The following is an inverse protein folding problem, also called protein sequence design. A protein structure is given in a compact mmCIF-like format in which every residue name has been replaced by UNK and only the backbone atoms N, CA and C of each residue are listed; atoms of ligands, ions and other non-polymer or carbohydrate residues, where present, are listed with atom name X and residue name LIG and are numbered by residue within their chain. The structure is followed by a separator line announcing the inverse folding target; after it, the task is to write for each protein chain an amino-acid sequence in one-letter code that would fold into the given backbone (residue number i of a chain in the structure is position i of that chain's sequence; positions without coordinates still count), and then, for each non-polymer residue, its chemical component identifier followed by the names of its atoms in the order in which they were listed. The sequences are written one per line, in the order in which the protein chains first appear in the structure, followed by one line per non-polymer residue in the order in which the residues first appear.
data_IF_519085435971
#
_entry.id   IF_519085435971
#
_cell.length_a   1.000
_cell.length_b   1.000
_cell.length_c   1.000
_cell.angle_alpha   90.00
_cell.angle_beta   90.00
_cell.angle_gamma   90.00
#
_symmetry.space_group_name_H-M   'P 1'
#
loop_
_entity.id
_entity.type
_entity.pdbx_description
1 polymer ?
#
# COMPACT_ATOMS: atom_id res chain seq x y z
N UNK A 1 8.75 -20.99 19.95
CA UNK A 1 7.46 -19.89 20.06
C UNK A 1 7.68 -18.53 19.44
N UNK A 2 6.96 -18.51 18.46
CA UNK A 2 6.81 -17.34 17.92
C UNK A 2 6.47 -16.36 18.33
N UNK A 3 7.08 -14.92 18.74
CA UNK A 3 6.57 -13.40 19.23
C UNK A 3 5.58 -13.27 18.79
N UNK A 4 4.58 -13.13 19.36
CA UNK A 4 3.35 -12.46 19.11
C UNK A 4 3.73 -10.84 18.02
N UNK A 5 3.89 -10.66 16.97
CA UNK A 5 3.96 -9.22 16.07
C UNK A 5 2.50 -8.77 16.95
N UNK A 6 2.91 -7.37 17.80
CA UNK A 6 2.29 -6.27 18.01
C UNK A 6 1.46 -5.86 16.97
N UNK A 7 0.15 -5.91 16.65
CA UNK A 7 -0.65 -4.87 15.53
C UNK A 7 -1.15 -3.72 15.94
N UNK A 8 -1.23 -3.87 17.14
CA UNK A 8 -2.14 -2.59 18.11
C UNK A 8 -2.17 -1.03 17.18
N UNK A 9 -0.71 -1.12 16.34
CA UNK A 9 -0.40 0.23 15.23
C UNK A 9 -1.77 0.09 13.89
N UNK A 10 -2.42 -1.01 13.69
CA UNK A 10 -3.64 -1.56 12.72
C UNK A 10 -4.65 -0.32 13.29
N UNK A 11 -5.09 0.39 14.33
CA UNK A 11 -6.22 0.96 14.97
C UNK A 11 -5.72 2.50 14.64
N UNK A 12 -4.56 3.47 15.06
CA UNK A 12 -3.69 4.01 15.52
C UNK A 12 -2.93 4.71 14.57
N UNK A 13 -2.47 4.28 13.20
CA UNK A 13 -0.79 4.80 12.41
C UNK A 13 -1.36 4.71 10.97
N UNK A 14 -2.68 3.85 10.74
CA UNK A 14 -2.26 3.95 9.22
C UNK A 14 -2.64 5.03 9.09
N UNK A 15 -1.86 5.45 7.51
CA UNK A 15 -2.37 6.85 7.25
C UNK A 15 -1.93 7.59 8.21
N UNK A 16 -1.42 7.13 9.52
CA UNK A 16 -0.46 8.73 10.32
C UNK A 16 0.54 8.37 10.11
N UNK A 17 1.39 9.07 9.94
CA UNK A 17 3.29 8.67 9.91
C UNK A 17 2.99 9.96 10.67
N UNK A 18 4.60 9.18 11.42
CA UNK A 18 5.24 10.36 12.18
C UNK A 18 5.71 11.56 11.52
N UNK A 19 5.51 12.25 12.11
CA UNK A 19 5.70 13.93 11.37
C UNK A 19 7.10 14.21 12.69
N UNK A 20 8.26 14.14 11.60
CA UNK A 20 9.33 14.93 12.63
C UNK A 20 10.34 15.39 11.43
N UNK A 21 9.94 16.53 11.57
CA UNK A 21 10.48 17.88 10.65
C UNK A 21 12.52 17.16 10.60
N UNK A 22 12.65 17.64 9.54
CA UNK A 22 13.89 16.91 8.93
C UNK A 22 14.88 17.50 7.77
N UNK A 23 15.82 17.19 7.56
CA UNK A 23 16.61 17.45 6.45
C UNK A 23 15.59 17.38 5.16
N UNK A 24 15.66 18.30 3.91
CA UNK A 24 14.71 18.08 3.00
C UNK A 24 15.07 16.66 2.42
N UNK A 25 14.30 16.16 1.50
CA UNK A 25 14.98 14.49 0.71
C UNK A 25 15.85 14.94 -0.17
N UNK A 26 16.50 14.62 -0.19
CA UNK A 26 17.66 14.77 -1.12
C UNK A 26 16.68 14.00 -2.72
N UNK A 27 17.34 14.50 -3.75
CA UNK A 27 16.73 14.39 -5.08
C UNK A 27 16.92 12.82 -5.38
N UNK A 28 16.15 12.14 -5.70
CA UNK A 28 16.51 10.47 -6.21
C UNK A 28 16.21 10.12 -7.46
N UNK A 29 16.77 10.22 -9.10
CA UNK A 29 16.38 10.13 -10.11
C UNK A 29 14.63 8.99 -10.10
N UNK A 30 15.16 8.09 -9.37
CA UNK A 30 14.32 6.95 -9.31
C UNK A 30 12.71 7.20 -8.68
N UNK A 31 12.79 7.89 -8.13
CA UNK A 31 12.01 9.39 -7.07
C UNK A 31 10.86 9.88 -7.89
N UNK A 32 10.08 9.23 -7.79
CA UNK A 32 8.87 10.53 -8.70
C UNK A 32 7.67 10.50 -7.64
N UNK A 33 7.34 11.88 -7.80
CA UNK A 33 5.87 12.43 -6.94
C UNK A 33 5.02 12.49 -8.51
N UNK A 34 3.93 11.90 -7.90
CA UNK A 34 2.48 12.07 -8.92
C UNK A 34 1.73 12.80 -8.64
N UNK A 35 1.86 14.10 -8.63
CA UNK A 35 0.87 14.93 -8.32
C UNK A 35 -0.31 14.84 -9.38
N UNK A 36 -1.35 14.31 -9.39
CA UNK A 36 -2.99 13.98 -9.91
C UNK A 36 -3.12 15.69 -9.36
N UNK A 37 -3.65 16.52 -11.15
CA UNK A 37 -4.00 17.74 -10.69
C UNK A 37 -5.42 17.42 -9.67
N UNK A 38 -5.19 18.57 -8.93
CA UNK A 38 -5.81 18.62 -7.82
C UNK A 38 -7.45 18.95 -8.42
N UNK A 39 -8.28 17.97 -8.49
CA UNK A 39 -9.97 18.56 -9.06
C UNK A 39 -10.35 19.30 -8.17
N UNK A 40 -11.03 20.50 -7.63
CA UNK A 40 -11.51 21.19 -6.89
C UNK A 40 -13.23 20.09 -6.47
N UNK A 41 -13.45 19.96 -5.58
CA UNK A 41 -14.88 19.22 -5.24
C UNK A 41 -15.69 19.90 -5.08
N UNK A 42 -17.10 19.73 -6.16
CA UNK A 42 -18.26 20.54 -6.23
C UNK A 42 -18.79 19.97 -5.22
N UNK A 43 -18.71 19.36 -4.25
CA UNK A 43 -19.95 19.07 -3.40
C UNK A 43 -19.34 19.87 -2.05
N UNK A 44 -18.08 19.49 -1.87
CA UNK A 44 -17.50 19.85 -0.38
C UNK A 44 -16.25 21.40 -0.46
N UNK A 45 -15.86 21.62 -1.74
CA UNK A 45 -14.91 22.82 -1.88
C UNK A 45 -13.69 22.38 -1.75
N UNK A 46 -13.62 20.79 -1.07
CA UNK A 46 -12.20 20.42 -0.82
C UNK A 46 -11.40 20.35 -2.39
N UNK A 47 -10.72 19.03 -2.22
CA UNK A 47 -9.79 18.73 -3.25
C UNK A 47 -10.20 17.38 -3.44
N UNK A 48 -9.80 16.70 -4.89
CA UNK A 48 -9.86 15.46 -5.34
C UNK A 48 -8.36 15.30 -5.65
N UNK A 49 -7.92 13.94 -6.02
CA UNK A 49 -7.26 13.15 -7.20
C UNK A 49 -7.63 12.78 -8.74
N UNK A 50 -7.19 12.99 -9.67
CA UNK A 50 -7.29 12.28 -10.93
C UNK A 50 -6.21 11.27 -10.92
N UNK A 51 -7.46 10.54 -11.37
CA UNK A 51 -7.35 8.49 -11.33
C UNK A 51 -8.32 8.58 -10.03
N UNK A 52 -9.66 8.08 -9.94
CA UNK A 52 -10.86 7.97 -9.12
C UNK A 52 -11.77 7.15 -9.15
N UNK A 53 -13.00 6.87 -8.43
CA UNK A 53 -13.68 6.31 -9.52
C UNK A 53 -14.71 6.92 -9.91
N UNK A 54 -15.09 6.59 -11.06
CA UNK A 54 -16.64 7.52 -11.73
C UNK A 54 -18.58 7.28 -11.69
N UNK A 55 -18.64 6.06 -10.98
CA UNK A 55 -20.04 5.31 -11.24
C UNK A 55 -19.75 4.10 -10.64
N UNK A 56 -18.63 3.25 -11.05
CA UNK A 56 -18.48 1.97 -9.89
C UNK A 56 -17.73 2.57 -8.97
N UNK A 57 -17.81 2.18 -7.44
CA UNK A 57 -16.60 2.73 -6.65
C UNK A 57 -16.03 1.44 -6.45
N UNK A 58 -15.90 0.51 -7.25
CA UNK A 58 -14.92 -0.86 -7.51
C UNK A 58 -13.90 -0.52 -8.59
N UNK A 59 -13.89 0.39 -9.11
CA UNK A 59 -13.41 0.37 -10.77
C UNK A 59 -12.36 1.59 -10.61
N UNK A 60 -11.74 1.84 -10.82
CA UNK A 60 -10.03 2.68 -10.90
C UNK A 60 -10.34 3.27 -12.27
N UNK A 61 -10.80 4.51 -12.46
CA UNK A 61 -10.44 5.09 -14.14
C UNK A 61 -9.35 6.28 -14.16
N UNK A 62 -8.43 6.02 -14.84
CA UNK A 62 -7.99 7.02 -15.10
C UNK A 62 -8.34 8.29 -15.47
N UNK A 63 -9.45 8.34 -16.05
CA UNK A 63 -10.58 9.85 -16.28
C UNK A 63 -11.42 9.99 -14.93
N UNK A 64 -11.19 9.55 -14.05
CA UNK A 64 -11.56 9.75 -12.90
C UNK A 64 -11.33 10.56 -11.82
N UNK A 65 -12.26 11.25 -10.54
CA UNK A 65 -11.39 11.70 -9.85
C UNK A 65 -12.05 10.91 -8.46
N UNK A 66 -11.32 11.90 -7.29
CA UNK A 66 -12.05 11.46 -5.48
C UNK A 66 -12.11 11.95 -4.59
N UNK A 67 -12.62 12.90 -4.42
CA UNK A 67 -12.27 14.02 -3.00
C UNK A 67 -11.69 13.18 -2.28
N UNK A 68 -10.41 13.62 -1.27
CA UNK A 68 -10.09 13.25 -0.67
C UNK A 68 -10.65 13.32 0.70
N UNK A 69 -11.19 14.66 0.45
CA UNK A 69 -12.49 15.22 1.91
C UNK A 69 -13.79 14.32 2.47
N UNK A 70 -14.57 14.27 1.28
CA UNK A 70 -16.02 14.27 1.71
C UNK A 70 -16.17 12.13 0.34
N UNK A 71 -15.12 11.95 -0.21
CA UNK A 71 -15.42 11.07 -1.05
C UNK A 71 -16.40 11.37 -1.96
N UNK A 72 -16.77 12.16 -2.65
CA UNK A 72 -17.12 12.82 -3.56
C UNK A 72 -16.36 12.66 -4.98
N UNK A 73 -16.90 11.92 -5.91
CA UNK A 73 -15.69 11.13 -7.10
C UNK A 73 -16.69 11.59 -8.30
N UNK A 74 -15.86 11.81 -9.41
CA UNK A 74 -16.49 12.17 -10.71
C UNK A 74 -16.11 11.81 -12.16
N UNK A 75 -16.35 12.48 -13.16
CA UNK A 75 -15.11 12.19 -14.30
C UNK A 75 -14.61 13.50 -14.58
N UNK A 76 -12.77 13.47 -14.89
CA UNK A 76 -12.24 14.35 -15.56
C UNK A 76 -12.18 14.21 -17.15
N UNK A 77 -12.18 15.21 -17.92
CA UNK A 77 -11.56 15.24 -19.21
C UNK A 77 -10.56 14.23 -19.29
N UNK A 78 -10.23 13.15 -20.65
CA UNK A 78 -9.29 12.16 -21.16
C UNK A 78 -8.06 13.03 -21.07
N UNK A 79 -8.03 14.19 -21.49
CA UNK A 79 -6.84 15.09 -21.82
C UNK A 79 -6.29 15.69 -19.96
N UNK A 80 -6.66 15.21 -18.98
CA UNK A 80 -6.52 16.05 -17.70
C UNK A 80 -5.32 15.31 -17.26
N UNK A 81 -3.98 16.48 -17.30
CA UNK A 81 -2.62 16.42 -17.82
C UNK A 81 -2.41 15.33 -16.06
N UNK A 82 -2.03 14.46 -16.00
CA UNK A 82 -1.46 13.58 -14.93
C UNK A 82 0.75 14.17 -15.09
N UNK A 83 0.51 15.38 -14.17
CA UNK A 83 2.07 15.68 -14.06
C UNK A 83 2.48 14.76 -13.04
N UNK A 84 3.75 14.04 -13.67
CA UNK A 84 5.12 13.13 -12.92
C UNK A 84 5.87 14.91 -12.32
N UNK A 85 5.63 15.48 -11.21
CA UNK A 85 6.83 16.12 -10.98
C UNK A 85 7.81 15.57 -9.99
N UNK A 86 9.28 16.26 -9.94
CA UNK A 86 10.09 16.76 -9.19
C UNK A 86 10.00 18.25 -8.77
N UNK A 87 10.35 18.50 -7.58
CA UNK A 87 10.58 18.10 -6.27
C UNK A 87 8.98 18.19 -5.54
N UNK A 88 9.51 18.02 -4.24
CA UNK A 88 7.94 17.30 -3.20
C UNK A 88 7.04 18.60 -2.89
N UNK A 89 6.15 18.30 -2.69
CA UNK A 89 4.67 18.63 -1.92
C UNK A 89 5.23 18.50 -0.47
N UNK A 90 4.61 19.94 0.17
CA UNK A 90 4.54 19.63 1.67
C UNK A 90 4.52 18.48 2.37
N UNK A 91 3.72 17.81 2.31
CA UNK A 91 4.05 16.40 2.93
C UNK A 91 4.65 15.41 3.82
N UNK A 92 5.83 15.39 2.21
CA UNK A 92 6.93 14.64 2.49
C UNK A 92 8.34 15.47 2.72
N UNK A 93 8.51 16.92 3.43
CA UNK A 93 9.36 16.89 4.28
C UNK A 93 8.69 17.04 5.92
N UNK A 94 8.11 16.72 5.94
CA UNK A 94 7.43 16.35 7.62
C UNK A 94 8.19 15.26 8.33
N UNK A 95 8.17 14.16 7.24
CA UNK A 95 8.80 13.16 7.68
C UNK A 95 9.76 12.04 6.77
N UNK A 96 10.64 13.12 6.34
CA UNK A 96 12.17 12.57 5.57
C UNK A 96 12.74 10.48 5.42
N UNK A 97 13.02 10.97 6.68
CA UNK A 97 13.28 9.18 7.53
C UNK A 97 12.34 8.24 6.67
N UNK A 98 11.03 8.42 7.68
CA UNK A 98 9.79 7.22 7.46
C UNK A 98 9.70 7.00 5.69
N UNK A 99 9.31 8.34 5.02
CA UNK A 99 10.14 7.72 3.36
C UNK A 99 10.59 6.97 3.24
N UNK A 100 12.29 7.34 3.43
CA UNK A 100 13.08 6.43 2.74
C UNK A 100 13.36 4.86 3.50
N UNK A 101 12.75 5.04 4.62
CA UNK A 101 12.38 3.20 5.19
C UNK A 101 11.40 2.84 4.25
N UNK A 102 10.00 3.62 4.17
CA UNK A 102 8.66 3.10 3.52
C UNK A 102 9.59 2.73 1.87
N UNK A 103 10.61 3.76 1.16
CA UNK A 103 10.97 3.09 -0.16
C UNK A 103 11.86 1.82 0.30
N UNK A 104 12.48 1.74 1.05
CA UNK A 104 14.01 0.30 1.10
C UNK A 104 12.87 -0.54 1.45
N UNK A 105 11.66 -0.45 2.27
CA UNK A 105 10.82 -1.71 2.67
C UNK A 105 9.81 -1.84 1.51
N UNK A 106 9.47 -1.09 0.46
CA UNK A 106 8.81 -1.16 -0.50
C UNK A 106 9.65 -2.25 -1.72
N UNK A 107 10.92 -1.68 -1.81
CA UNK A 107 11.86 -2.17 -2.80
C UNK A 107 11.95 -3.79 -2.56
N UNK A 108 12.40 -3.87 -0.85
CA UNK A 108 12.86 -5.23 -0.50
C UNK A 108 11.39 -6.38 -0.72
N UNK A 109 9.80 -5.68 -0.87
CA UNK A 109 9.01 -6.57 -1.45
C UNK A 109 9.04 -7.08 -2.78
N UNK A 110 9.51 -5.81 -3.51
CA UNK A 110 9.89 -6.16 -5.39
C UNK A 110 10.86 -7.76 -5.35
N UNK A 111 11.99 -7.20 -4.56
CA UNK A 111 13.07 -8.12 -4.53
C UNK A 111 12.65 -9.20 -4.02
N UNK A 112 12.04 -9.53 -2.79
CA UNK A 112 11.22 -10.75 -2.46
C UNK A 112 10.14 -11.91 -3.18
N UNK A 113 9.82 -10.55 -4.42
CA UNK A 113 8.51 -11.04 -5.29
C UNK A 113 9.04 -11.74 -6.54
N UNK A 114 10.68 -11.42 -6.66
CA UNK A 114 11.55 -11.86 -8.07
C UNK A 114 10.86 -13.44 -8.12
N UNK A 115 11.45 -14.30 -7.05
CA UNK A 115 10.81 -16.16 -7.63
C UNK A 115 10.21 -16.10 -8.17
N UNK A 116 8.78 -14.96 -8.06
CA UNK A 116 7.47 -15.21 -8.31
C UNK A 116 7.18 -14.92 -9.41
N UNK A 117 8.09 -14.53 -10.30
CA UNK A 117 7.88 -13.65 -11.90
C UNK A 117 7.33 -12.64 -11.98
N UNK A 118 7.44 -11.62 -10.78
CA UNK A 118 7.07 -10.29 -10.19
C UNK A 118 8.80 -9.35 -11.06
N UNK A 119 8.80 -8.82 -12.10
CA UNK A 119 9.44 -7.73 -12.56
C UNK A 119 10.30 -7.01 -11.34
N UNK A 120 11.09 -7.00 -11.26
CA UNK A 120 12.51 -6.17 -10.20
C UNK A 120 12.48 -4.49 -10.97
N UNK A 121 11.75 -4.19 -10.24
CA UNK A 121 12.04 -2.32 -10.51
C UNK A 121 12.29 -1.74 -9.17
N UNK A 122 13.41 -0.95 -9.06
CA UNK A 122 13.79 0.10 -8.29
C UNK A 122 13.15 1.26 -8.34
N UNK A 123 12.11 1.69 -9.30
CA UNK A 123 11.46 3.09 -9.89
C UNK A 123 10.58 2.86 -8.83
N UNK A 124 10.08 4.55 -7.98
CA UNK A 124 8.92 4.45 -6.94
C UNK A 124 8.47 5.82 -7.31
N UNK A 125 7.15 5.62 -6.93
CA UNK A 125 6.31 6.02 -7.07
C UNK A 125 4.93 7.31 -6.40
N UNK A 126 5.46 8.13 -5.42
CA UNK A 126 4.85 8.69 -4.23
C UNK A 126 3.44 9.43 -5.21
N UNK A 127 2.10 9.08 -4.88
CA UNK A 127 1.11 10.07 -4.33
C UNK A 127 0.44 10.65 -3.24
N UNK A 128 0.03 11.54 -3.42
CA UNK A 128 -0.67 12.80 -2.08
C UNK A 128 -2.10 12.19 -2.04
N UNK A 129 -2.64 11.38 -1.15
CA UNK A 129 -4.22 11.40 -1.13
C UNK A 129 -4.60 10.08 -2.29
N UNK A 130 -5.87 10.35 -2.08
CA UNK A 130 -6.88 9.84 -3.21
C UNK A 130 -6.58 8.23 -2.80
N UNK A 131 -8.06 8.12 -3.19
CA UNK A 131 -8.07 6.25 -3.10
C UNK A 131 -7.06 5.23 -3.82
N UNK A 132 -7.26 3.98 -3.13
CA UNK A 132 -6.22 3.28 -3.36
C UNK A 132 -6.72 2.85 -4.91
N UNK A 133 -5.52 2.35 -5.97
CA UNK A 133 -6.26 1.95 -7.35
C UNK A 133 -7.10 0.99 -7.18
N UNK A 134 -7.48 -0.02 -8.40
CA UNK A 134 -8.16 -0.93 -8.53
C UNK A 134 -7.87 -2.76 -8.17
N UNK A 135 -6.42 -2.39 -7.59
CA UNK A 135 -5.76 -3.56 -6.51
C UNK A 135 -7.12 -3.25 -5.16
N UNK A 136 -7.57 -3.11 -4.89
CA UNK A 136 -8.33 -3.17 -4.18
C UNK A 136 -9.48 -4.68 -4.04
N UNK A 137 -9.75 -4.69 -5.34
CA UNK A 137 -9.40 -6.83 -5.26
C UNK A 137 -7.97 -7.42 -5.27
N UNK A 138 -6.89 -7.01 -5.35
CA UNK A 138 -5.73 -7.32 -5.65
C UNK A 138 -4.81 -6.97 -4.49
N UNK A 139 -5.76 -7.98 -3.49
CA UNK A 139 -5.11 -7.93 -2.20
C UNK A 139 -3.08 -8.32 -1.86
N UNK A 140 -2.53 -8.73 -3.52
CA UNK A 140 -1.80 -8.78 -3.42
C UNK A 140 -1.20 -7.69 -3.94
N UNK A 141 0.34 -7.61 -3.52
CA UNK A 141 1.24 -6.28 -4.55
C UNK A 141 1.48 -6.19 -5.78
N UNK A 142 1.14 -7.79 -6.88
CA UNK A 142 1.18 -7.61 -8.01
C UNK A 142 0.46 -8.58 -8.57
N UNK A 143 -0.09 -8.71 -9.73
CA UNK A 143 -0.71 -9.59 -10.37
C UNK A 143 -0.49 -10.94 -10.11
N UNK A 144 0.80 -11.04 -10.75
CA UNK A 144 1.66 -11.99 -11.05
C UNK A 144 2.11 -13.12 -9.32
N UNK A 145 1.81 -12.08 -8.41
CA UNK A 145 1.91 -12.68 -7.10
C UNK A 145 0.65 -13.17 -6.59
N UNK A 146 -0.58 -13.12 -7.05
CA UNK A 146 -1.73 -13.92 -7.21
C UNK A 146 -1.84 -15.35 -6.52
N UNK A 147 -1.02 -15.63 -6.93
CA UNK A 147 -0.35 -17.42 -7.05
C UNK A 147 -0.53 -17.55 -5.32
N UNK A 148 0.58 -16.48 -4.77
CA UNK A 148 0.51 -16.67 -2.93
C UNK A 148 -0.45 -16.95 -2.40
N UNK A 149 -1.79 -16.26 -2.57
CA UNK A 149 -2.89 -15.95 -2.12
C UNK A 149 -3.68 -17.46 -2.62
N UNK A 150 -3.76 -17.88 -3.72
CA UNK A 150 -4.47 -19.04 -3.80
C UNK A 150 -3.51 -20.33 -3.15
N UNK A 151 -2.55 -20.60 -2.96
CA UNK A 151 -1.61 -21.46 -2.44
C UNK A 151 -1.61 -21.23 -1.12
N UNK A 152 -2.03 -20.23 0.22
CA UNK A 152 -2.59 -20.09 0.95
C UNK A 152 -4.25 -20.42 1.53
N UNK A 153 -5.05 -19.99 0.56
CA UNK A 153 -6.25 -20.01 0.96
C UNK A 153 -7.30 -21.17 0.30
N UNK A 154 -6.35 -21.86 -0.74
CA UNK A 154 -6.75 -22.45 -1.81
C UNK A 154 -6.20 -24.20 -1.18
N UNK A 155 -5.28 -23.65 -1.91
CA UNK A 155 -4.14 -25.21 -1.52
C UNK A 155 -4.03 -25.75 -0.87
N UNK A 156 -3.59 -25.13 0.30
CA UNK A 156 -2.96 -25.47 1.75
C UNK A 156 -3.86 -24.97 2.48
N UNK A 157 -4.97 -24.67 2.35
CA UNK A 157 -6.43 -24.65 3.38
C UNK A 157 -6.60 -25.30 4.54
N UNK A 158 -6.46 -26.71 4.24
CA UNK A 158 -6.37 -28.19 5.12
C UNK A 158 -5.13 -28.06 5.58
N UNK A 159 -4.34 -28.29 5.03
CA UNK A 159 -3.31 -27.72 6.31
C UNK A 159 -2.83 -26.64 7.13
N UNK A 160 -3.18 -25.47 6.29
CA UNK A 160 -3.44 -24.16 7.18
C UNK A 160 -4.31 -23.85 8.52
N UNK A 161 -5.39 -24.40 7.97
CA UNK A 161 -6.70 -24.16 9.02
C UNK A 161 -6.61 -23.34 8.38
N UNK A 162 -7.47 -22.39 9.96
CA UNK A 162 -8.01 -20.92 9.71
C UNK A 162 -7.14 -19.68 10.12
N UNK A 163 -6.31 -19.61 8.76
CA UNK A 163 -5.65 -18.12 9.16
C UNK A 163 -6.53 -17.00 9.88
N UNK A 164 -6.75 -16.53 10.76
CA UNK A 164 -7.20 -15.44 11.73
C UNK A 164 -6.68 -14.00 10.86
N UNK A 165 -7.76 -13.25 10.75
CA UNK A 165 -7.60 -12.05 9.83
C UNK A 165 -8.71 -11.14 11.16
N UNK A 166 -7.93 -9.66 11.23
CA UNK A 166 -8.88 -8.74 11.85
C UNK A 166 -9.72 -8.33 11.40
N UNK A 167 -10.88 -7.74 12.01
CA UNK A 167 -12.25 -7.17 11.49
C UNK A 167 -11.43 -5.76 11.80
N UNK A 168 -12.02 -5.20 10.50
CA UNK A 168 -11.82 -3.61 10.68
C UNK A 168 -13.09 -3.11 10.23
N UNK A 169 -13.68 -2.34 11.31
CA UNK A 169 -15.34 -1.81 11.37
C UNK A 169 -14.95 -0.43 10.13
N UNK A 170 -16.14 0.12 10.12
CA UNK A 170 -16.12 1.49 9.13
C UNK A 170 -15.48 1.06 7.28
N UNK A 171 -16.57 2.26 6.65
CA UNK A 171 -16.42 2.12 5.32
C UNK A 171 -15.68 3.55 4.92
N UNK A 172 -15.25 4.04 5.86
CA UNK A 172 -14.42 5.51 5.52
C UNK A 172 -13.19 5.48 4.74
N UNK A 173 -12.18 6.16 3.93
CA UNK A 173 -11.05 5.71 3.37
C UNK A 173 -9.87 5.18 4.66
N UNK A 174 -9.96 5.60 5.70
CA UNK A 174 -9.10 5.17 6.28
C UNK A 174 -9.39 3.67 6.81
N UNK A 175 -10.46 3.30 7.14
CA UNK A 175 -10.81 2.29 7.42
C UNK A 175 -10.59 1.34 6.15
N UNK A 176 -10.78 1.28 4.77
CA UNK A 176 -10.27 0.62 3.60
C UNK A 176 -8.99 0.57 3.40
N UNK A 177 -7.70 1.42 4.18
CA UNK A 177 -6.80 1.24 4.14
C UNK A 177 -6.32 0.24 5.57
N UNK A 178 -7.25 0.43 6.42
CA UNK A 178 -6.65 -0.24 7.41
C UNK A 178 -7.03 -2.13 7.34
N UNK A 179 -8.67 -1.98 6.83
CA UNK A 179 -8.62 -3.06 6.06
C UNK A 179 -7.69 -4.07 5.37
N UNK A 180 -7.04 -2.75 4.15
CA UNK A 180 -5.72 -3.91 3.29
C UNK A 180 -4.62 -3.98 4.76
N UNK A 181 -4.36 -3.27 5.34
CA UNK A 181 -3.26 -3.39 6.18
C UNK A 181 -3.18 -4.70 6.59
N UNK A 182 -4.37 -4.85 7.41
CA UNK A 182 -4.96 -6.39 7.69
C UNK A 182 -5.04 -7.11 7.50
N UNK A 183 -5.81 -7.17 6.03
CA UNK A 183 -5.30 -8.32 5.35
C UNK A 183 -3.95 -8.70 4.52
N UNK A 184 -2.91 -7.85 4.46
CA UNK A 184 -1.23 -8.13 4.63
C UNK A 184 -0.86 -9.00 5.33
N UNK A 185 -0.90 -8.40 6.80
CA UNK A 185 -1.08 -8.49 8.25
C UNK A 185 -1.29 -10.39 7.77
N UNK A 186 -2.53 -10.58 7.42
CA UNK A 186 -3.28 -12.24 7.12
C UNK A 186 -2.33 -12.57 6.59
N UNK A 187 -1.81 -12.00 5.43
CA UNK A 187 -1.03 -13.13 4.24
C UNK A 187 0.67 -12.82 5.13
N UNK A 188 0.92 -12.81 5.90
CA UNK A 188 2.12 -12.58 6.09
C UNK A 188 1.70 -13.46 7.89
N UNK A 189 0.97 -13.81 8.35
CA UNK A 189 0.58 -15.14 9.40
C UNK A 189 0.56 -16.13 8.57
N UNK A 190 -0.37 -16.04 7.15
CA UNK A 190 -0.20 -17.71 6.48
C UNK A 190 0.90 -17.62 5.99
N UNK A 191 2.40 -16.92 5.41
CA UNK A 191 3.29 -17.44 5.11
C UNK A 191 4.03 -17.84 5.88
N UNK A 192 4.30 -17.23 7.41
CA UNK A 192 4.69 -17.94 8.26
C UNK A 192 4.48 -19.31 9.22
N UNK A 193 2.92 -19.62 8.61
CA UNK A 193 2.23 -20.73 9.43
C UNK A 193 2.74 -22.03 8.42
N UNK A 194 3.14 -21.35 6.83
CA UNK A 194 3.22 -22.38 5.61
C UNK A 194 5.26 -22.71 5.84
N UNK A 195 5.93 -21.84 6.49
CA UNK A 195 7.03 -21.56 6.56
C UNK A 195 7.48 -22.56 7.58
N UNK A 196 6.88 -22.55 9.13
CA UNK A 196 6.74 -23.47 10.10
C UNK A 196 6.67 -25.12 9.94
N UNK A 197 5.82 -25.09 8.88
CA UNK A 197 5.47 -26.48 8.20
C UNK A 197 6.07 -27.25 7.22
N UNK A 198 7.31 -26.35 7.03
CA UNK A 198 7.85 -26.47 6.24
C UNK A 198 6.99 -26.80 4.60
N UNK A 199 5.46 -25.99 4.51
CA UNK A 199 5.20 -26.86 2.78
C UNK A 199 5.82 -26.29 1.79
N UNK A 200 5.43 -27.41 0.69
CA UNK A 200 6.27 -27.32 -0.62
C UNK A 200 5.65 -26.97 -1.55
N UNK A 201 5.98 -25.56 -2.38
CA UNK A 201 5.61 -25.10 -3.54
C UNK A 201 4.99 -26.27 -4.85
N UNK A 202 4.21 -26.46 -4.86
CA UNK A 202 3.33 -27.52 -5.87
C UNK A 202 3.96 -27.31 -7.31
N UNK A 203 4.11 -28.46 -7.87
CA UNK A 203 4.88 -28.22 -9.35
C UNK A 203 3.63 -27.43 -10.32
N UNK A 204 2.22 -27.68 -9.99
CA UNK A 204 0.90 -27.20 -10.77
C UNK A 204 1.10 -25.52 -10.62
N UNK A 205 1.61 -24.55 -9.96
CA UNK A 205 1.85 -23.22 -9.01
C UNK A 205 2.05 -22.38 -10.81
N UNK A 206 2.83 -23.00 -11.74
CA UNK A 206 3.21 -22.41 -12.82
C UNK A 206 4.51 -21.29 -12.44
N UNK A 207 5.29 -21.71 -11.56
CA UNK A 207 6.24 -20.81 -11.05
C UNK A 207 7.56 -21.75 -11.20
N UNK A 208 7.82 -22.08 -12.32
CA UNK A 208 9.24 -23.45 -12.22
C UNK A 208 10.41 -22.92 -10.93
N UNK A 209 10.55 -21.69 -11.48
CA UNK A 209 11.43 -20.92 -9.82
C UNK A 209 11.45 -21.23 -8.60
N UNK A 210 10.22 -21.80 -8.22
CA UNK A 210 9.60 -21.67 -6.65
C UNK A 210 8.86 -23.15 -6.60
N UNK A 211 8.72 -23.99 -7.78
CA UNK A 211 8.13 -25.24 -7.78
C UNK A 211 9.11 -26.54 -6.95
N UNK A 212 8.67 -27.14 -5.82
CA UNK A 212 9.31 -27.97 -5.20
C UNK A 212 10.08 -27.40 -4.46
N UNK A 213 9.91 -26.01 -3.99
CA UNK A 213 10.94 -25.80 -2.70
C UNK A 213 9.64 -25.50 -2.09
N UNK A 214 10.70 -25.42 -0.73
CA UNK A 214 9.91 -24.98 0.77
C UNK A 214 9.37 -23.86 0.50
N UNK A 215 8.20 -23.46 1.14
CA UNK A 215 8.38 -21.79 1.57
C UNK A 215 9.78 -21.03 2.68
N UNK A 216 9.63 -22.04 3.57
CA UNK A 216 10.55 -21.76 4.74
C UNK A 216 12.21 -21.60 4.08
N UNK A 217 12.73 -21.60 2.74
CA UNK A 217 13.83 -21.47 2.12
C UNK A 217 13.26 -19.98 1.09
N UNK A 218 12.48 -19.94 1.02
CA UNK A 218 11.97 -18.59 0.32
C UNK A 218 11.39 -17.42 1.14
N UNK A 219 12.09 -16.09 0.46
CA UNK A 219 11.79 -14.84 1.46
C UNK A 219 10.68 -14.21 1.56
N UNK A 220 9.77 -13.93 2.32
CA UNK A 220 8.54 -13.27 2.90
C UNK A 220 8.34 -11.92 2.27
N UNK A 221 7.31 -12.08 1.23
CA UNK A 221 7.84 -10.35 0.64
C UNK A 221 6.33 -9.68 1.17
N UNK A 222 5.93 -10.12 2.31
CA UNK A 222 4.97 -9.61 3.04
C UNK A 222 5.31 -8.58 4.70
N UNK A 223 6.12 -9.01 4.74
CA UNK A 223 6.88 -8.15 6.61
C UNK A 223 7.35 -7.25 5.93
N UNK A 224 7.98 -7.08 5.07
CA UNK A 224 8.52 -5.53 4.57
C UNK A 224 7.07 -4.60 4.26
N UNK A 225 6.27 -5.31 3.93
CA UNK A 225 5.12 -4.64 3.28
C UNK A 225 3.81 -4.18 4.74
N UNK A 226 4.59 -4.81 5.86
CA UNK A 226 3.39 -4.81 6.81
C UNK A 226 4.57 -3.39 7.55
N UNK A 227 6.07 -3.37 7.34
CA UNK A 227 6.47 -2.06 7.36
C UNK A 227 6.03 -0.66 7.19
N UNK A 228 5.83 -0.70 5.75
CA UNK A 228 5.60 0.47 5.45
C UNK A 228 4.19 0.92 5.68
N UNK A 229 3.39 -0.18 6.65
CA UNK A 229 1.89 0.31 6.54
C UNK A 229 2.12 0.65 8.51
N UNK A 230 3.27 0.17 9.08
CA UNK A 230 3.84 0.57 10.35
C UNK A 230 4.08 1.93 10.35
N UNK A 231 5.08 2.69 9.35
CA UNK A 231 5.47 3.72 9.14
C UNK A 231 4.64 4.77 9.04
N UNK A 232 2.93 4.36 8.30
CA UNK A 232 1.62 5.32 7.75
C UNK A 232 2.08 5.35 6.68
N UNK A 233 2.75 4.83 6.16
CA UNK A 233 2.18 4.81 4.43
C UNK A 233 1.23 3.44 3.83
N UNK A 234 1.34 4.14 2.48
CA UNK A 234 0.41 2.45 1.60
C UNK A 234 1.38 2.10 0.39
N UNK A 235 1.42 1.00 0.68
CA UNK A 235 1.66 0.02 -0.52
C UNK A 235 0.36 -0.67 -1.25
N UNK A 236 0.69 0.65 -2.43
CA UNK A 236 -0.28 0.47 -3.83
C UNK A 236 -0.42 -0.95 -4.16
N UNK A 237 0.66 -0.69 -5.22
CA UNK A 237 0.81 -1.72 -6.11
C UNK A 237 2.11 -1.77 -6.67
N UNK A 238 2.39 -2.66 -7.30
CA UNK A 238 3.34 -2.98 -8.35
C UNK A 238 3.00 -2.76 -10.20
N UNK A 239 3.02 -2.03 -10.69
CA UNK A 239 2.64 -1.70 -12.26
C UNK A 239 3.59 -0.72 -13.06
N UNK A 240 3.53 -1.35 -14.26
CA UNK A 240 4.61 -0.98 -15.40
C UNK A 240 5.72 -1.77 -14.80
N UNK A 241 6.67 -0.08 -14.39
CA UNK A 241 8.05 -0.64 -14.15
C UNK A 241 8.53 0.49 -12.67
N UNK A 242 7.26 0.33 -11.90
CA UNK A 242 7.34 1.14 -10.86
C UNK A 242 6.58 0.55 -9.45
N UNK A 243 7.33 0.98 -8.63
CA UNK A 243 6.68 0.48 -7.06
C UNK A 243 5.23 2.27 -6.65
N UNK A 244 4.59 1.71 -6.35
CA UNK A 244 3.41 2.77 -5.85
C UNK A 244 3.46 2.67 -4.41
N UNK A 245 3.89 3.90 -3.94
CA UNK A 245 3.13 4.39 -2.83
C UNK A 245 2.28 5.55 -2.37
N UNK A 246 1.84 5.58 -1.61
CA UNK A 246 0.43 6.42 -0.89
C UNK A 246 1.33 7.08 0.47
N UNK A 247 1.19 8.73 0.43
CA UNK A 247 1.32 9.17 1.33
C UNK A 247 0.05 10.13 1.87
N UNK A 248 -0.55 10.41 2.75
CA UNK A 248 -1.49 10.67 3.16
C UNK A 248 -1.20 12.03 3.66
N UNK A 249 -2.54 13.25 2.79
CA UNK A 249 -2.37 14.51 2.72
C UNK A 249 -2.08 14.75 4.61
N UNK A 250 -0.91 16.37 4.18
CA UNK A 250 -0.95 17.10 5.43
C UNK A 250 -2.15 17.60 5.83
N UNK A 251 -3.13 17.39 6.70
CA UNK A 251 -4.33 18.11 7.19
C UNK A 251 -3.51 18.99 7.95
N UNK A 252 -3.92 20.20 7.78
CA UNK A 252 -3.51 21.79 8.42
C UNK A 252 -3.89 21.61 9.53
N UNK A 253 -4.81 20.71 10.30
CA UNK A 253 -5.52 20.68 11.92
C UNK A 253 -4.24 20.42 12.63
N UNK A 254 -3.24 19.74 13.15
CA UNK A 254 -2.25 19.28 14.02
C UNK A 254 -2.22 20.59 15.02
N UNK A 255 -1.94 21.73 14.01
CA UNK A 255 -1.17 22.54 14.83
C UNK A 255 -1.98 24.05 15.83
N UNK A 256 -3.23 23.34 15.87
CA UNK A 256 -4.58 24.44 17.11
C UNK A 256 -5.06 23.49 17.97
N UNK A 257 -4.07 22.48 18.66
CA UNK A 257 -5.18 21.57 19.54
C UNK A 257 -4.05 21.83 20.89
N UNK A 258 -3.09 22.84 20.64
CA UNK A 258 -1.92 23.53 21.58
C UNK A 258 -1.99 24.29 22.48
N UNK A 259 -3.03 25.83 21.88
CA UNK A 259 -3.46 26.79 22.93
C UNK A 259 -4.37 27.30 23.20
N UNK A 260 -5.05 25.80 23.76
CA UNK A 260 -6.07 26.83 25.06
C UNK A 260 -5.39 26.01 26.77
N UNK A 261 -4.25 26.92 26.77
CA UNK A 261 -4.01 27.03 28.47
C UNK A 261 -4.76 28.42 28.73
N UNK A 262 -5.21 28.49 29.80
CA UNK A 262 -5.20 29.81 30.67
C UNK A 262 -6.17 31.08 30.21
#
# INVERSE_FOLDING_TARGET
MSELVDFSWLSGRVLRPARRGGPLLAADPRRRFRATQLVACPACRGTGAVGGYSSDPLEWEEQAWTCGDCGTYGAVAVDTPIVDRSPVPEPFTADPEGILRAEAAARTVVERLVPWDVPATDRVVWRVGGPLAKPMRSTMPHPRAEVLRRLFFQEWRSSLGTVQHDHVPGWDPASRFAARAAWHVRLNRAWRLAADRALIVPSTVGRPQVAGRSIAGLPDPFAPLIDVWALGYAFADITGDAIHLIAPPVTATDDQAGTHEM
#
